data_IF_558001326547
#
_entry.id   IF_558001326547
#
_cell.length_a   1.000
_cell.length_b   1.000
_cell.length_c   1.000
_cell.angle_alpha   90.00
_cell.angle_beta   90.00
_cell.angle_gamma   90.00
#
_symmetry.space_group_name_H-M   'P 1'
#
loop_
_entity.id
_entity.type
_entity.pdbx_description
1 polymer ?
#
# COMPACT_ATOMS: atom_id res chain seq x y z
N UNK A 1 30.60 7.95 2.44
CA UNK A 1 30.26 9.01 1.92
C UNK A 1 28.81 8.94 3.29
N UNK A 2 28.82 9.21 4.11
CA UNK A 2 27.83 9.50 5.02
C UNK A 2 26.66 10.66 4.10
N UNK A 3 26.21 10.29 3.35
CA UNK A 3 25.38 11.44 2.58
C UNK A 3 24.25 12.33 3.77
N UNK A 4 24.48 12.86 4.52
CA UNK A 4 23.66 13.82 5.38
C UNK A 4 21.79 13.50 5.01
N UNK A 5 21.24 12.97 5.98
CA UNK A 5 19.69 12.13 5.17
C UNK A 5 18.75 13.35 6.01
N UNK A 6 19.32 14.62 6.03
CA UNK A 6 18.25 15.67 6.29
C UNK A 6 17.47 16.17 5.99
N UNK A 7 17.04 15.91 4.37
CA UNK A 7 16.15 16.37 3.86
C UNK A 7 14.99 15.42 2.76
N UNK A 8 15.21 13.93 3.08
CA UNK A 8 14.13 13.36 2.67
C UNK A 8 13.24 13.22 3.09
N UNK A 9 11.81 13.26 3.00
CA UNK A 9 10.88 13.27 3.28
C UNK A 9 10.14 12.08 3.83
N UNK A 10 10.93 10.84 3.60
CA UNK A 10 10.21 9.83 3.31
C UNK A 10 11.32 8.89 4.96
N UNK A 11 11.68 9.91 5.74
CA UNK A 11 12.61 9.47 6.87
C UNK A 11 11.18 9.40 8.05
N UNK A 12 11.31 8.43 8.32
CA UNK A 12 10.31 8.11 9.65
C UNK A 12 11.05 8.06 11.12
N UNK A 13 10.57 9.17 12.10
CA UNK A 13 10.98 8.43 13.49
C UNK A 13 10.03 7.23 13.75
N UNK A 14 10.50 5.91 13.87
CA UNK A 14 9.96 4.97 14.17
C UNK A 14 10.06 4.72 16.07
N UNK A 15 10.68 5.03 16.71
CA UNK A 15 11.00 5.11 17.75
C UNK A 15 12.38 6.03 18.53
N UNK A 16 12.69 5.66 19.68
CA UNK A 16 13.42 6.02 20.35
C UNK A 16 14.39 4.98 21.22
N UNK A 17 15.66 5.04 21.04
CA UNK A 17 16.54 3.79 21.95
C UNK A 17 16.25 3.64 23.33
N UNK A 18 15.48 2.51 24.21
CA UNK A 18 15.43 2.44 25.04
C UNK A 18 16.09 2.97 26.29
N UNK A 19 17.52 3.25 25.92
CA UNK A 19 18.91 3.14 27.04
C UNK A 19 19.54 4.99 26.54
N UNK A 20 19.46 5.23 25.70
CA UNK A 20 20.26 6.66 25.52
C UNK A 20 19.00 7.51 25.21
N UNK A 21 17.42 7.04 24.78
CA UNK A 21 16.72 8.13 24.28
C UNK A 21 16.82 8.57 23.52
N UNK A 22 17.63 8.16 22.59
CA UNK A 22 17.49 9.29 21.12
C UNK A 22 17.09 8.75 20.22
N UNK A 23 16.65 9.50 19.31
CA UNK A 23 15.29 9.24 17.96
C UNK A 23 16.81 8.41 17.20
N UNK A 24 15.32 7.62 16.90
CA UNK A 24 15.58 6.18 15.70
C UNK A 24 14.92 6.54 14.84
N UNK A 25 15.74 7.16 13.79
CA UNK A 25 15.15 7.14 12.35
C UNK A 25 15.78 6.70 11.21
N UNK A 26 15.10 6.42 10.36
CA UNK A 26 15.67 5.51 8.86
C UNK A 26 14.70 6.15 7.68
N UNK A 27 15.06 6.18 6.28
CA UNK A 27 14.74 6.38 5.09
C UNK A 27 13.76 5.28 4.94
N UNK A 28 12.39 5.34 4.53
CA UNK A 28 11.37 3.96 3.84
C UNK A 28 12.44 3.61 2.61
N UNK A 29 12.69 3.96 1.86
CA UNK A 29 13.39 3.72 0.71
C UNK A 29 14.72 2.95 0.98
N UNK A 30 15.14 2.62 2.33
CA UNK A 30 16.41 2.36 2.80
C UNK A 30 15.87 1.05 3.82
N UNK A 31 14.61 1.01 4.26
CA UNK A 31 14.13 0.01 4.85
C UNK A 31 13.65 -0.89 3.92
N UNK A 32 13.68 -0.38 2.58
CA UNK A 32 12.66 -1.28 1.39
C UNK A 32 11.26 -1.82 2.00
N UNK A 33 11.34 -2.87 2.69
CA UNK A 33 9.36 -3.45 2.90
C UNK A 33 9.97 -3.80 4.76
N UNK A 34 8.78 -3.24 5.30
CA UNK A 34 8.76 -3.41 6.80
C UNK A 34 8.01 -4.55 7.38
N UNK A 35 8.69 -5.64 7.91
CA UNK A 35 7.99 -6.55 8.69
C UNK A 35 7.67 -6.50 10.27
N UNK A 36 5.95 -6.79 10.44
CA UNK A 36 6.23 -6.19 12.08
C UNK A 36 5.74 -7.88 12.59
N UNK A 37 6.22 -8.70 13.38
CA UNK A 37 5.71 -10.02 14.12
C UNK A 37 5.89 -9.64 15.68
N UNK A 38 4.58 -9.43 16.42
CA UNK A 38 4.70 -9.95 17.69
C UNK A 38 3.29 -10.34 17.87
N UNK A 39 3.34 -10.90 19.19
CA UNK A 39 1.66 -11.23 19.87
C UNK A 39 0.58 -10.69 20.54
N UNK A 40 -0.12 -10.87 20.23
CA UNK A 40 -1.20 -9.19 20.83
C UNK A 40 -0.86 -9.02 21.93
N UNK A 41 -1.13 -7.40 21.96
CA UNK A 41 -0.68 -6.81 23.32
C UNK A 41 0.82 -6.38 22.97
N UNK A 42 1.57 -6.63 21.98
CA UNK A 42 2.61 -6.06 21.47
C UNK A 42 3.36 -5.07 21.19
N UNK A 43 1.97 -4.44 20.59
CA UNK A 43 1.85 -2.90 20.59
C UNK A 43 2.12 -2.67 18.75
N UNK A 44 1.56 -3.96 18.28
CA UNK A 44 1.40 -3.64 16.57
C UNK A 44 0.57 -2.79 16.19
N UNK A 45 -0.27 -2.29 16.31
CA UNK A 45 -1.59 -1.82 15.69
C UNK A 45 -0.74 0.22 16.14
N UNK A 46 0.01 -0.02 16.93
CA UNK A 46 0.65 1.77 17.59
C UNK A 46 1.63 1.58 17.15
N UNK A 47 2.58 0.94 16.62
CA UNK A 47 3.53 0.63 15.67
C UNK A 47 2.78 1.24 14.38
N UNK A 48 2.52 0.81 13.65
CA UNK A 48 1.89 0.91 12.28
C UNK A 48 0.78 2.52 12.18
N UNK A 49 0.12 2.91 13.10
CA UNK A 49 -0.44 4.08 13.34
C UNK A 49 0.53 5.11 13.30
N UNK A 50 1.28 4.81 14.30
CA UNK A 50 2.80 6.19 14.23
C UNK A 50 3.40 6.19 13.13
N UNK A 51 4.10 4.59 12.08
CA UNK A 51 4.59 4.91 10.92
C UNK A 51 4.08 5.51 9.95
N UNK A 52 2.78 4.94 10.12
CA UNK A 52 1.41 6.22 8.88
C UNK A 52 1.58 7.44 8.98
N UNK A 53 1.29 7.54 10.27
CA UNK A 53 1.33 9.10 11.29
C UNK A 53 2.64 10.07 10.82
N UNK A 54 4.01 9.68 10.64
CA UNK A 54 4.89 10.02 10.55
C UNK A 54 4.94 10.50 8.73
N UNK A 55 4.31 9.30 8.04
CA UNK A 55 4.53 9.00 6.66
C UNK A 55 3.49 10.41 6.22
N UNK A 56 2.40 10.37 6.43
CA UNK A 56 1.23 11.24 6.35
C UNK A 56 1.58 12.79 6.59
N UNK A 57 2.61 13.16 7.85
CA UNK A 57 2.95 14.13 8.11
C UNK A 57 4.25 15.07 7.17
N UNK A 58 4.65 14.10 6.61
CA UNK A 58 5.96 14.90 6.19
C UNK A 58 5.80 14.87 4.63
N UNK A 59 4.40 14.21 3.96
CA UNK A 59 4.00 13.75 2.49
C UNK A 59 2.74 14.14 2.33
N UNK A 60 2.38 14.91 1.06
CA UNK A 60 1.21 15.18 0.55
C UNK A 60 0.39 14.40 -0.27
N UNK A 61 -0.48 14.29 -0.40
CA UNK A 61 -1.10 12.99 -1.43
C UNK A 61 -0.78 13.36 -2.50
N UNK A 62 0.35 14.13 -3.12
CA UNK A 62 0.75 14.37 -4.55
C UNK A 62 2.34 13.60 -4.76
N UNK A 63 2.82 13.52 -3.04
CA UNK A 63 4.11 12.45 -2.97
C UNK A 63 4.01 11.29 -2.53
N UNK A 64 2.95 10.81 -1.89
CA UNK A 64 2.33 9.50 -0.53
C UNK A 64 0.66 9.20 -1.36
N UNK A 65 0.90 8.17 -1.45
CA UNK A 65 -0.44 7.34 -1.34
C UNK A 65 -0.49 5.91 -0.81
N UNK A 66 -1.27 5.57 -0.18
CA UNK A 66 -1.86 4.39 0.61
C UNK A 66 -2.59 3.59 0.27
N UNK A 67 -2.16 2.09 0.50
CA UNK A 67 -3.19 1.35 0.56
C UNK A 67 -3.60 0.47 1.65
N UNK A 68 -4.55 0.57 2.87
CA UNK A 68 -4.19 -0.17 3.86
C UNK A 68 -5.37 -1.23 4.25
N UNK A 69 -5.31 -2.65 4.52
CA UNK A 69 -5.57 -3.55 5.11
C UNK A 69 -6.33 -3.77 6.23
N UNK A 70 -7.68 -3.39 6.66
CA UNK A 70 -7.71 -3.69 8.12
C UNK A 70 -8.41 -4.64 7.91
N UNK A 71 -8.31 -6.09 8.04
CA UNK A 71 -10.06 -7.00 7.76
C UNK A 71 -10.73 -7.37 8.91
N UNK A 72 -10.55 -7.21 10.24
CA UNK A 72 -10.62 -7.42 11.47
C UNK A 72 -11.21 -6.44 12.56
N UNK A 73 -10.53 -5.07 12.77
CA UNK A 73 -10.37 -4.58 13.71
C UNK A 73 -10.99 -3.10 12.67
N UNK A 74 -11.47 -2.04 13.50
CA UNK A 74 -12.24 -0.69 13.04
C UNK A 74 -11.01 0.26 13.31
N UNK A 75 -9.72 -0.21 13.52
CA UNK A 75 -8.39 0.58 13.75
C UNK A 75 -7.94 1.20 12.94
N UNK A 76 -8.39 1.52 11.82
CA UNK A 76 -7.37 2.71 10.55
C UNK A 76 -9.54 3.24 10.09
N UNK A 77 -10.41 3.14 10.75
CA UNK A 77 -11.95 3.45 9.95
C UNK A 77 -11.52 5.29 10.03
N UNK A 78 -10.78 5.82 11.52
CA UNK A 78 -10.62 7.35 11.27
C UNK A 78 -9.99 7.87 10.05
N UNK A 79 -9.35 7.08 9.43
CA UNK A 79 -8.21 7.15 7.38
C UNK A 79 -9.04 6.83 6.32
N UNK A 80 -10.25 6.82 7.05
CA UNK A 80 -11.17 6.51 5.42
C UNK A 80 -11.57 7.14 4.80
N UNK A 81 -10.74 8.99 4.83
CA UNK A 81 -11.33 9.90 4.30
C UNK A 81 -9.96 10.61 4.16
N UNK A 82 -8.76 9.63 4.19
CA UNK A 82 -7.77 10.56 3.66
C UNK A 82 -7.13 10.49 2.14
N UNK A 83 -6.94 11.98 2.23
CA UNK A 83 -6.70 12.45 0.54
C UNK A 83 -5.62 11.13 0.00
N UNK A 84 -4.70 10.83 0.97
CA UNK A 84 -3.90 9.54 0.53
C UNK A 84 -3.82 8.31 0.12
N UNK A 85 -5.06 7.41 0.51
CA UNK A 85 -5.31 6.34 0.21
C UNK A 85 -5.65 6.34 -1.39
N UNK A 86 -5.44 5.11 -1.87
CA UNK A 86 -5.58 5.14 -2.97
C UNK A 86 -6.92 4.25 -3.47
N UNK A 87 -7.99 3.47 -2.93
CA UNK A 87 -8.74 2.64 -2.41
C UNK A 87 -9.30 3.08 -1.49
N UNK A 88 -10.81 2.61 -1.09
CA UNK A 88 -11.07 1.93 0.35
C UNK A 88 -10.40 1.36 1.11
N UNK A 89 -10.28 1.68 2.23
CA UNK A 89 -9.68 0.52 3.49
C UNK A 89 -10.38 -1.08 3.70
N UNK A 90 -9.30 -1.65 2.66
CA UNK A 90 -9.71 -3.23 2.57
C UNK A 90 -10.03 -3.68 4.03
N UNK A 91 -11.77 -4.71 3.36
CA UNK A 91 -11.86 -5.09 5.15
C UNK A 91 -11.60 -6.87 4.64
N UNK A 92 -11.50 -7.56 3.60
CA UNK A 92 -11.66 -8.57 3.83
C UNK A 92 -10.15 -8.98 2.48
N UNK A 93 -10.11 -10.70 2.24
CA UNK A 93 -9.22 -11.02 1.32
C UNK A 93 -9.05 -10.53 0.12
N UNK A 94 -10.72 -10.62 -0.61
CA UNK A 94 -10.69 -10.06 -2.07
C UNK A 94 -10.55 -8.55 -2.12
N UNK A 95 -10.93 -7.96 -1.28
CA UNK A 95 -10.62 -6.52 -1.33
C UNK A 95 -9.75 -6.71 -1.13
N UNK A 96 -8.35 -6.86 -0.20
CA UNK A 96 -7.07 -6.80 -0.17
C UNK A 96 -6.39 -7.50 -1.30
N UNK A 97 -7.08 -8.19 -2.02
CA UNK A 97 -6.06 -8.79 -2.89
C UNK A 97 -6.36 -7.91 -4.55
N UNK A 98 -7.50 -7.01 -4.79
CA UNK A 98 -8.03 -5.78 -5.30
C UNK A 98 -6.97 -5.04 -5.08
N UNK A 99 -6.95 -4.39 -4.12
CA UNK A 99 -6.21 -3.33 -4.12
C UNK A 99 -4.54 -3.77 -4.32
N UNK A 100 -4.02 -4.62 -3.40
CA UNK A 100 -2.11 -5.16 -4.26
C UNK A 100 -2.65 -5.22 -5.19
N UNK A 101 -3.38 -5.79 -6.08
CA UNK A 101 -3.12 -5.55 -7.48
C UNK A 101 -3.26 -4.48 -8.18
N UNK A 102 -3.35 -3.52 -7.23
CA UNK A 102 -3.72 -1.50 -7.92
C UNK A 102 -2.12 -0.93 -8.01
N UNK A 103 -1.20 -1.94 -6.73
CA UNK A 103 -0.29 -1.55 -6.70
C UNK A 103 0.55 -2.32 -7.87
N UNK A 104 0.46 -3.30 -7.92
CA UNK A 104 1.30 -3.83 -8.82
C UNK A 104 1.54 -3.86 -10.33
N UNK A 105 -0.23 -3.37 -10.72
CA UNK A 105 -0.14 -2.67 -12.00
C UNK A 105 0.71 -1.43 -12.20
N UNK A 106 0.54 -0.87 -10.84
CA UNK A 106 1.06 0.71 -10.87
C UNK A 106 2.98 0.46 -11.27
N UNK A 107 3.52 -0.70 -10.41
CA UNK A 107 4.22 -0.97 -10.58
C UNK A 107 4.87 -1.16 -11.93
N UNK A 108 4.30 -2.06 -12.62
CA UNK A 108 4.62 -2.58 -14.44
C UNK A 108 4.38 -1.48 -14.80
N UNK A 109 3.32 -0.26 -14.70
CA UNK A 109 3.21 0.83 -15.63
C UNK A 109 4.34 1.92 -15.49
N UNK A 110 4.99 1.76 -14.16
CA UNK A 110 6.18 2.99 -13.83
C UNK A 110 7.77 2.02 -14.69
N UNK A 111 7.66 0.69 -14.95
CA UNK A 111 8.86 0.06 -15.14
C UNK A 111 8.78 0.25 -16.69
N UNK A 112 7.58 0.44 -17.43
CA UNK A 112 7.16 0.55 -18.33
C UNK A 112 7.73 1.95 -19.14
N UNK A 113 7.15 2.84 -18.68
CA UNK A 113 7.52 4.26 -18.85
C UNK A 113 8.99 4.44 -18.69
N UNK A 114 9.54 3.49 -17.90
CA UNK A 114 11.01 4.24 -16.90
C UNK A 114 11.60 3.47 -18.26
N UNK A 115 11.32 2.27 -18.83
CA UNK A 115 12.58 1.47 -19.87
C UNK A 115 13.14 2.32 -20.97
N UNK A 116 12.17 3.41 -21.70
CA UNK A 116 13.14 4.03 -22.63
C UNK A 116 13.39 4.56 -22.12
N UNK A 117 13.71 5.46 -21.05
CA UNK A 117 14.88 6.03 -20.65
C UNK A 117 16.53 5.18 -20.08
N UNK A 118 16.08 3.90 -19.29
CA UNK A 118 17.03 3.22 -19.17
C UNK A 118 18.09 2.35 -20.34
N UNK A 119 17.23 2.49 -20.87
CA UNK A 119 18.06 1.76 -22.49
C UNK A 119 19.11 3.13 -22.79
N UNK A 120 18.84 4.49 -22.61
CA UNK A 120 19.76 5.45 -23.35
C UNK A 120 20.66 5.94 -22.12
N UNK A 121 20.38 5.31 -20.49
CA UNK A 121 21.48 6.21 -19.92
C UNK A 121 20.70 5.27 -18.29
N UNK A 122 21.61 5.47 -17.14
CA UNK A 122 21.29 5.12 -16.04
C UNK A 122 19.88 5.44 -15.32
N UNK A 123 19.32 4.93 -15.57
CA UNK A 123 17.40 4.96 -15.18
C UNK A 123 17.02 3.80 -14.49
N UNK A 124 17.18 3.25 -13.06
CA UNK A 124 16.82 2.25 -12.92
C UNK A 124 15.60 2.67 -11.74
N UNK A 125 15.40 3.80 -11.20
CA UNK A 125 14.12 4.02 -10.06
C UNK A 125 13.66 5.02 -10.42
N UNK A 126 12.52 5.17 -9.66
CA UNK A 126 11.60 6.70 -9.72
C UNK A 126 12.47 7.58 -9.21
N UNK A 127 13.45 7.81 -8.64
CA UNK A 127 14.07 8.95 -8.23
C UNK A 127 15.16 8.91 -9.76
N UNK A 128 15.65 8.65 -10.44
CA UNK A 128 16.07 8.48 -11.42
C UNK A 128 15.40 9.35 -12.86
N UNK A 129 14.32 8.20 -12.70
CA UNK A 129 13.39 8.91 -13.61
C UNK A 129 12.82 10.62 -13.47
N UNK A 130 12.56 10.83 -12.16
CA UNK A 130 12.16 12.20 -12.31
C UNK A 130 13.31 13.30 -12.23
N UNK A 131 14.60 12.93 -12.13
CA UNK A 131 16.16 13.76 -11.93
C UNK A 131 16.12 14.18 -14.06
N UNK A 132 15.47 12.61 -14.83
CA UNK A 132 15.80 13.27 -15.97
C UNK A 132 14.40 13.99 -16.60
N UNK A 133 13.18 13.66 -16.28
CA UNK A 133 12.24 14.02 -16.21
C UNK A 133 11.95 15.30 -16.11
N UNK A 134 11.89 15.26 -14.86
CA UNK A 134 11.35 16.49 -13.93
C UNK A 134 9.63 15.85 -13.34
N UNK A 135 9.56 14.47 -13.77
CA UNK A 135 8.46 13.70 -13.28
C UNK A 135 8.17 13.24 -11.66
N UNK A 136 7.42 13.72 -11.13
CA UNK A 136 7.60 13.03 -9.90
C UNK A 136 6.16 12.09 -9.83
N UNK A 137 6.69 10.86 -9.80
CA UNK A 137 6.13 9.89 -9.25
C UNK A 137 5.69 8.99 -7.70
N UNK A 138 4.61 9.61 -6.66
CA UNK A 138 4.21 9.52 -5.78
C UNK A 138 4.23 7.93 -5.58
N UNK A 139 5.23 8.02 -4.13
CA UNK A 139 5.15 6.09 -3.55
C UNK A 139 4.42 5.91 -2.92
N UNK A 140 4.10 4.30 -3.04
CA UNK A 140 2.52 4.02 -2.54
C UNK A 140 3.18 2.97 -1.47
N UNK A 141 2.54 3.05 -0.31
CA UNK A 141 2.76 2.16 0.88
C UNK A 141 1.65 1.41 1.18
N UNK A 142 1.54 0.03 1.25
CA UNK A 142 1.03 -0.76 1.39
C UNK A 142 0.87 -1.15 2.65
N UNK A 143 0.12 -0.96 3.85
CA UNK A 143 0.00 -1.07 5.20
C UNK A 143 -0.97 -2.81 5.19
N UNK A 144 -0.25 -3.85 5.46
CA UNK A 144 -1.41 -4.89 5.89
C UNK A 144 -1.16 -5.04 7.38
N UNK A 145 -2.63 -5.02 8.53
CA UNK A 145 -2.60 -4.88 9.63
C UNK A 145 -2.02 -5.98 10.15
N UNK A 146 -2.87 -7.70 9.66
CA UNK A 146 -2.59 -8.97 9.91
C UNK A 146 -2.67 -9.61 8.70
N UNK A 147 -1.55 -9.75 8.02
CA UNK A 147 -1.12 -10.12 6.75
C UNK A 147 -1.50 -12.00 6.53
N UNK A 148 -1.39 -12.27 7.48
CA UNK A 148 -2.13 -14.08 7.95
C UNK A 148 -3.52 -13.90 7.69
N UNK A 149 -4.24 -12.78 7.92
CA UNK A 149 -5.60 -13.58 8.01
C UNK A 149 -6.33 -13.25 6.40
N UNK A 150 -5.43 -12.43 5.39
CA UNK A 150 -5.98 -11.86 4.08
C UNK A 150 -5.45 -13.12 3.33
N UNK A 151 -3.86 -13.77 3.67
CA UNK A 151 -2.43 -14.48 3.30
C UNK A 151 -3.62 -15.54 2.70
N UNK A 152 -4.79 -16.24 1.88
CA UNK A 152 -4.71 -17.80 1.97
C UNK A 152 -4.10 -18.73 0.62
N UNK A 153 -3.64 -19.98 1.15
CA UNK A 153 -3.53 -20.66 -0.33
C UNK A 153 -4.19 -20.85 -2.00
N UNK A 154 -5.08 -20.03 -1.69
CA UNK A 154 -5.92 -19.59 -2.97
C UNK A 154 -5.70 -18.97 -3.75
N UNK A 155 -5.52 -17.44 -2.70
CA UNK A 155 -5.18 -16.14 -3.46
C UNK A 155 -4.33 -16.01 -4.48
N UNK A 156 -3.98 -14.81 -5.16
CA UNK A 156 -2.67 -14.40 -6.17
C UNK A 156 -2.14 -13.70 -4.91
N UNK A 157 -2.56 -13.07 -3.79
CA UNK A 157 -2.24 -11.62 -2.95
C UNK A 157 -0.79 -11.91 -2.66
N UNK A 158 -0.12 -13.04 -2.09
CA UNK A 158 0.99 -13.98 -1.41
C UNK A 158 2.48 -13.69 -2.63
N UNK A 159 1.56 -13.69 -3.85
CA UNK A 159 2.27 -13.70 -5.05
C UNK A 159 2.65 -12.31 -5.41
N UNK A 160 1.28 -11.58 -5.57
CA UNK A 160 1.58 -10.19 -5.83
C UNK A 160 2.55 -9.61 -5.03
N UNK A 161 2.35 -10.21 -3.51
CA UNK A 161 3.50 -9.36 -2.31
C UNK A 161 5.24 -9.63 -2.48
N UNK A 162 4.98 -11.08 -2.84
CA UNK A 162 6.43 -11.19 -3.15
C UNK A 162 7.02 -10.43 -4.35
N UNK A 163 6.15 -10.45 -5.29
CA UNK A 163 6.61 -9.46 -6.52
C UNK A 163 6.96 -8.08 -6.45
N UNK A 164 6.08 -7.39 -5.62
CA UNK A 164 6.11 -6.17 -5.10
C UNK A 164 7.86 -6.23 -4.10
N UNK A 165 7.69 -7.29 -3.34
CA UNK A 165 8.78 -6.85 -2.11
C UNK A 165 10.59 -7.49 -3.07
N UNK A 166 10.05 -8.29 -4.26
CA UNK A 166 11.18 -8.08 -5.21
C UNK A 166 11.58 -7.00 -5.85
N UNK A 167 10.58 -6.17 -6.91
CA UNK A 167 11.24 -5.30 -7.52
C UNK A 167 10.45 -3.77 -7.29
N UNK A 168 9.51 -3.66 -6.10
CA UNK A 168 8.47 -2.17 -5.99
C UNK A 168 9.70 -1.59 -5.83
N UNK A 169 10.70 -1.79 -4.76
CA UNK A 169 11.29 -0.81 -4.09
C UNK A 169 11.90 0.18 -5.29
N UNK A 170 12.34 -0.16 -6.34
CA UNK A 170 13.09 0.85 -7.53
C UNK A 170 11.91 1.44 -8.04
N UNK A 171 10.52 1.22 -8.18
CA UNK A 171 9.42 1.72 -8.40
C UNK A 171 8.56 2.67 -7.67
N UNK A 172 9.38 2.44 -6.44
CA UNK A 172 8.43 3.54 -5.20
C UNK A 172 7.39 3.00 -4.54
N UNK A 173 7.77 1.31 -4.43
CA UNK A 173 6.31 0.80 -3.88
C UNK A 173 6.64 0.02 -2.84
N UNK A 174 6.16 0.59 -1.52
CA UNK A 174 6.67 -0.31 -0.24
C UNK A 174 5.97 -1.28 0.18
N UNK A 175 6.05 -2.22 1.19
CA UNK A 175 5.19 -3.01 2.33
C UNK A 175 5.45 -2.99 3.65
N UNK A 176 3.98 -2.34 3.95
CA UNK A 176 4.38 -2.69 5.82
C UNK A 176 3.60 -3.80 6.06
N UNK A 177 4.03 -4.89 6.45
CA UNK A 177 3.31 -6.35 6.49
C UNK A 177 3.08 -6.38 8.24
N UNK A 178 2.03 -6.68 9.03
CA UNK A 178 2.26 -6.75 10.21
C UNK A 178 1.15 -8.38 10.60
N UNK A 179 1.63 -8.98 11.17
CA UNK A 179 1.12 -10.45 11.77
C UNK A 179 1.05 -10.63 13.40
N UNK A 180 0.07 -10.88 13.89
CA UNK A 180 0.28 -11.53 15.44
C UNK A 180 1.00 -13.23 15.30
N UNK A 181 1.01 -13.77 14.52
CA UNK A 181 0.99 -15.39 13.82
C UNK A 181 2.08 -15.25 13.14
N UNK A 182 3.75 -15.25 13.56
CA UNK A 182 4.63 -15.13 12.30
C UNK A 182 4.94 -16.41 12.18
N UNK A 183 4.09 -17.85 12.00
CA UNK A 183 4.77 -18.97 11.94
C UNK A 183 5.07 -19.16 10.29
N UNK A 184 5.61 -20.52 9.68
CA UNK A 184 5.73 -20.44 7.96
C UNK A 184 4.17 -21.43 7.83
N UNK A 185 3.34 -21.19 8.82
CA UNK A 185 2.17 -22.02 8.06
C UNK A 185 1.21 -20.67 7.87
N UNK A 186 1.31 -19.63 8.50
CA UNK A 186 0.45 -18.46 8.57
C UNK A 186 0.96 -17.56 7.48
N UNK A 187 2.17 -17.40 7.01
CA UNK A 187 3.19 -16.63 6.07
C UNK A 187 3.90 -17.05 5.63
N UNK A 188 4.42 -17.17 3.98
CA UNK A 188 5.43 -18.10 4.11
C UNK A 188 6.90 -17.51 4.02
N UNK A 189 8.07 -18.14 3.88
CA UNK A 189 9.49 -17.75 4.07
C UNK A 189 9.71 -16.52 3.12
N UNK A 190 9.94 -16.64 2.04
CA UNK A 190 9.68 -16.05 0.79
C UNK A 190 9.26 -14.64 0.90
N UNK A 191 7.61 -14.65 1.19
CA UNK A 191 7.43 -13.31 1.49
C UNK A 191 8.22 -12.26 2.99
N UNK A 192 8.44 -13.67 3.75
CA UNK A 192 9.16 -12.65 4.69
C UNK A 192 10.51 -12.11 4.59
N UNK A 193 11.26 -12.86 3.41
CA UNK A 193 12.33 -13.04 3.23
C UNK A 193 12.45 -11.14 2.27
N UNK A 194 11.53 -11.26 1.68
CA UNK A 194 11.85 -9.55 1.38
C UNK A 194 11.22 -7.95 2.32
N UNK A 195 10.72 -8.58 3.21
CA UNK A 195 10.32 -7.73 4.19
C UNK A 195 11.69 -7.59 4.48
N UNK A 196 12.41 -6.65 4.44
CA UNK A 196 14.01 -6.87 5.00
C UNK A 196 14.54 -5.46 6.02
N UNK A 197 13.65 -4.87 6.53
CA UNK A 197 13.42 -4.44 7.69
C UNK A 197 12.06 -5.20 8.82
N UNK A 198 12.80 -5.37 9.95
CA UNK A 198 11.62 -6.23 10.69
C UNK A 198 11.82 -5.35 12.03
N UNK A 199 10.52 -5.26 12.47
CA UNK A 199 10.39 -5.01 13.87
C UNK A 199 9.78 -6.03 14.56
N UNK A 200 10.50 -6.86 15.46
CA UNK A 200 10.39 -8.09 16.67
C UNK A 200 9.56 -7.54 17.93
N UNK A 201 8.41 -7.85 17.86
CA UNK A 201 8.33 -7.39 19.42
C UNK A 201 8.39 -8.92 20.36
N UNK A 202 7.75 -8.88 21.40
CA UNK A 202 8.08 -9.87 22.43
C UNK A 202 7.33 -10.83 21.70
N UNK A 203 7.84 -12.52 22.08
CA UNK A 203 7.59 -14.00 21.87
C UNK A 203 7.55 -14.83 22.57
N UNK A 204 7.20 -15.54 23.71
CA UNK A 204 6.86 -16.55 24.36
C UNK A 204 7.34 -17.85 23.78
N UNK A 205 8.06 -17.91 22.35
CA UNK A 205 8.82 -19.51 22.23
C UNK A 205 10.34 -18.84 21.29
N UNK A 206 11.17 -18.71 22.07
CA UNK A 206 12.31 -18.14 21.54
C UNK A 206 12.96 -19.15 20.06
N UNK A 207 12.35 -19.85 19.64
CA UNK A 207 12.49 -20.45 17.92
C UNK A 207 11.84 -19.86 17.10
N UNK A 208 10.57 -18.97 17.74
CA UNK A 208 9.74 -18.05 16.33
C UNK A 208 10.74 -16.75 15.62
N UNK A 209 11.65 -16.09 16.86
CA UNK A 209 12.40 -15.18 16.51
C UNK A 209 13.65 -15.69 15.03
N UNK A 210 13.68 -17.09 15.59
CA UNK A 210 14.69 -17.50 14.29
C UNK A 210 14.18 -17.68 12.90
N UNK A 211 12.75 -17.25 12.63
CA UNK A 211 11.70 -17.45 11.87
C UNK A 211 11.54 -15.94 11.34
N UNK A 212 11.92 -15.10 11.65
CA UNK A 212 11.73 -13.89 11.36
C UNK A 212 13.07 -12.93 11.80
N UNK A 213 13.96 -13.08 13.25
CA UNK A 213 14.73 -12.13 13.07
C UNK A 213 15.83 -12.31 12.82
N UNK A 214 16.27 -13.74 12.85
CA UNK A 214 17.83 -14.00 12.08
C UNK A 214 18.65 -13.44 12.87
N UNK A 215 18.84 -12.97 13.88
CA UNK A 215 19.94 -12.70 14.67
C UNK A 215 20.74 -14.30 15.41
N UNK A 216 21.46 -13.61 16.55
CA UNK A 216 22.37 -14.85 17.37
C UNK A 216 21.15 -15.08 18.28
N UNK A 217 20.84 -16.58 19.13
CA UNK A 217 19.90 -16.85 19.66
C UNK A 217 20.31 -16.61 20.89
N UNK A 218 21.81 -16.16 21.66
CA UNK A 218 21.44 -15.61 22.80
C UNK A 218 20.75 -14.46 22.79
N UNK A 219 20.39 -13.55 21.50
CA UNK A 219 20.05 -12.34 21.72
C UNK A 219 18.39 -12.09 22.11
N UNK A 220 17.50 -13.62 21.88
CA UNK A 220 16.52 -13.06 21.97
C UNK A 220 15.93 -13.35 23.35
N UNK A 221 16.70 -13.62 24.18
CA UNK A 221 16.47 -13.82 25.52
C UNK A 221 16.54 -12.52 26.22
N UNK A 222 16.90 -11.53 25.46
CA UNK A 222 16.56 -10.02 25.92
C UNK A 222 15.86 -9.27 25.52
N UNK A 223 14.97 -9.78 24.72
CA UNK A 223 13.91 -9.59 24.58
C UNK A 223 12.79 -9.20 25.71
N UNK A 224 12.18 -7.90 26.04
CA UNK A 224 11.42 -7.71 27.45
C UNK A 224 9.84 -8.10 26.80
N UNK A 225 9.07 -7.99 27.44
CA UNK A 225 7.65 -8.10 27.16
C UNK A 225 7.20 -6.52 27.45
N UNK A 226 7.40 -5.34 26.96
CA UNK A 226 6.98 -4.60 27.05
C UNK A 226 6.41 -4.26 25.80
N UNK A 227 5.03 -3.48 26.18
CA UNK A 227 4.31 -3.11 25.00
C UNK A 227 5.05 -1.93 23.84
N UNK A 228 5.09 -2.32 22.81
CA UNK A 228 5.93 -1.66 21.92
C UNK A 228 7.77 -1.40 22.18
N UNK A 229 8.20 -2.15 22.78
CA UNK A 229 9.59 -2.72 22.93
C UNK A 229 9.73 -3.89 21.46
N UNK A 230 10.94 -3.24 20.36
CA UNK A 230 11.08 -4.08 19.19
C UNK A 230 12.42 -4.37 19.33
N UNK A 231 12.92 -5.22 18.97
CA UNK A 231 13.90 -5.90 18.02
C UNK A 231 14.07 -5.35 16.31
N UNK A 232 14.40 -3.72 16.25
CA UNK A 232 14.31 -4.05 14.67
C UNK A 232 15.72 -4.56 14.45
N UNK A 233 15.55 -5.58 13.07
CA UNK A 233 16.78 -5.94 12.44
C UNK A 233 16.37 -5.01 10.54
N UNK A 234 17.75 -4.87 10.52
CA UNK A 234 17.76 -4.26 8.70
C UNK A 234 19.15 -4.35 8.31
N UNK A 235 19.74 -4.15 7.28
CA UNK A 235 21.14 -4.30 6.45
C UNK A 235 21.95 -3.53 7.17
N UNK A 236 21.64 -2.76 8.54
CA UNK A 236 23.00 -2.18 9.37
C UNK A 236 23.81 -3.10 10.24
N UNK A 237 22.33 -4.14 10.67
CA UNK A 237 22.54 -4.80 11.93
C UNK A 237 21.49 -4.83 12.68
N UNK A 238 21.52 -4.68 14.19
CA UNK A 238 20.31 -4.87 14.86
C UNK A 238 20.05 -4.17 16.29
N UNK A 239 19.27 -3.65 16.40
CA UNK A 239 18.76 -2.83 17.89
C UNK A 239 17.78 -2.73 18.06
N UNK A 240 17.56 -2.55 20.13
CA UNK A 240 16.17 -2.45 19.97
C UNK A 240 15.75 -1.04 20.32
N UNK A 241 14.44 -0.71 20.30
CA UNK A 241 13.50 0.34 19.85
C UNK A 241 12.43 0.37 20.91
N UNK A 242 12.26 1.58 21.29
CA UNK A 242 11.00 1.11 22.32
C UNK A 242 9.83 2.55 21.00
N UNK A 243 9.18 1.79 20.58
CA UNK A 243 8.06 2.17 19.66
C UNK A 243 7.63 3.75 19.73
N UNK A 244 7.39 4.86 19.05
CA UNK A 244 6.56 5.91 19.56
C UNK A 244 5.11 5.29 19.36
N UNK A 245 4.23 6.24 20.52
CA UNK A 245 2.85 6.33 20.69
C UNK A 245 2.40 7.81 20.71
N UNK A 246 1.12 7.40 19.35
CA UNK A 246 1.25 9.22 19.39
C UNK A 246 -0.11 8.74 20.02
N UNK A 247 -0.55 9.85 20.65
CA UNK A 247 -2.38 9.83 21.37
C UNK A 247 -3.17 10.26 19.67
N UNK A 248 -4.07 9.07 19.89
CA UNK A 248 -5.58 8.91 19.36
C UNK A 248 -5.96 10.56 19.20
N UNK A 249 -5.77 11.57 20.00
CA UNK A 249 -6.42 13.09 19.39
C UNK A 249 -5.69 13.13 18.25
N UNK A 250 -4.19 13.50 18.23
CA UNK A 250 -3.51 13.63 17.52
C UNK A 250 -3.58 12.84 16.19
N UNK A 251 -3.68 11.57 16.06
CA UNK A 251 -3.74 10.43 14.99
C UNK A 251 -5.08 11.27 14.24
N UNK A 252 -5.88 10.89 14.75
CA UNK A 252 -7.44 12.08 14.35
C UNK A 252 -7.29 13.29 14.21
N UNK A 253 -6.70 14.45 14.68
CA UNK A 253 -6.51 15.90 14.10
C UNK A 253 -5.86 15.40 12.49
N UNK A 254 -4.56 14.90 12.52
CA UNK A 254 -3.45 14.57 11.45
C UNK A 254 -4.72 13.97 10.37
N UNK A 255 -5.50 13.09 10.50
CA UNK A 255 -5.97 12.32 9.84
C UNK A 255 -7.34 13.61 9.12
N UNK A 256 -7.77 13.86 9.82
CA UNK A 256 -8.58 15.18 9.43
C UNK A 256 -8.43 16.40 8.64
N UNK A 257 -7.05 16.83 9.11
CA UNK A 257 -6.08 18.03 8.29
C UNK A 257 -6.19 17.56 6.92
N UNK A 258 -5.67 16.18 6.83
CA UNK A 258 -5.36 15.46 5.24
C UNK A 258 -6.61 15.04 4.44
N UNK A 259 -7.88 14.71 5.38
CA UNK A 259 -9.14 14.20 4.87
C UNK A 259 -9.68 15.12 3.70
N UNK A 260 -10.46 14.70 2.94
CA UNK A 260 -10.83 15.37 1.97
C UNK A 260 -12.67 15.88 2.59
N UNK A 261 -13.06 16.67 2.10
CA UNK A 261 -14.73 16.94 2.33
C UNK A 261 -15.58 16.00 2.15
N UNK A 262 -15.32 15.88 1.19
CA UNK A 262 -16.21 14.43 0.24
C UNK A 262 -15.00 13.17 0.69
N UNK A 263 -15.99 11.99 0.38
CA UNK A 263 -14.69 10.79 -0.19
C UNK A 263 -13.98 11.05 -0.88
N UNK A 264 -12.90 10.39 -1.24
CA UNK A 264 -12.00 10.17 -2.31
C UNK A 264 -12.78 9.85 -3.82
N UNK A 265 -12.88 10.49 -5.01
CA UNK A 265 -13.37 9.76 -6.02
C UNK A 265 -12.16 8.98 -6.61
N UNK A 266 -12.36 7.71 -6.02
CA UNK A 266 -11.68 7.28 -6.42
C UNK A 266 -11.33 7.05 -7.88
N UNK A 267 -10.77 7.72 -8.80
CA UNK A 267 -11.05 8.08 -10.45
C UNK A 267 -11.39 6.57 -11.19
N UNK A 268 -12.19 6.64 -11.43
CA UNK A 268 -12.65 5.05 -11.88
C UNK A 268 -11.58 4.13 -12.46
N UNK A 269 -9.87 3.90 -12.19
CA UNK A 269 -9.36 3.13 -12.37
C UNK A 269 -9.89 1.29 -11.07
N UNK A 270 -10.49 1.69 -10.24
CA UNK A 270 -10.89 0.98 -9.22
C UNK A 270 -12.33 -0.04 -9.81
N UNK A 271 -12.66 0.39 -10.81
CA UNK A 271 -13.74 0.06 -11.56
C UNK A 271 -13.79 -0.40 -12.61
N UNK A 272 -12.48 0.18 -13.37
CA UNK A 272 -12.54 0.15 -14.80
C UNK A 272 -11.99 -0.83 -15.31
N UNK A 273 -11.41 -1.73 -13.84
CA UNK A 273 -11.05 -3.35 -14.28
C UNK A 273 -11.65 -4.51 -14.02
N UNK A 274 -12.41 -4.32 -13.36
CA UNK A 274 -13.80 -5.30 -12.95
C UNK A 274 -15.22 -4.96 -13.15
N UNK A 275 -15.35 -4.11 -13.82
CA UNK A 275 -16.91 -3.56 -13.80
C UNK A 275 -17.40 -2.70 -14.85
N UNK A 276 -16.70 -2.90 -16.13
CA UNK A 276 -17.18 -1.74 -17.25
C UNK A 276 -18.45 -3.01 -18.19
N UNK A 277 -19.34 -2.81 -18.01
CA UNK A 277 -20.79 -3.72 -18.51
C UNK A 277 -20.31 -3.65 -19.78
N UNK A 278 -20.06 -5.08 -20.44
CA UNK A 278 -19.90 -5.27 -22.04
C UNK A 278 -21.03 -5.42 -21.94
N UNK A 279 -21.38 -4.69 -23.24
CA UNK A 279 -22.68 -5.05 -24.31
C UNK A 279 -22.52 -6.78 -24.70
N UNK A 280 -23.16 -7.58 -23.58
CA UNK A 280 -23.18 -8.88 -23.62
C UNK A 280 -24.76 -9.36 -24.27
N UNK A 281 -25.06 -10.59 -24.45
CA UNK A 281 -26.02 -10.78 -24.50
C UNK A 281 -26.52 -10.86 -26.47
N UNK A 282 -27.41 -11.21 -26.78
CA UNK A 282 -28.79 -10.83 -27.93
C UNK A 282 -28.85 -8.88 -28.15
N UNK A 283 -28.42 -9.11 -29.67
CA UNK A 283 -28.68 -7.62 -30.10
C UNK A 283 -29.73 -6.57 -29.19
N UNK A 284 -31.05 -7.34 -28.59
CA UNK A 284 -32.15 -7.16 -28.10
C UNK A 284 -31.53 -6.54 -26.72
N UNK A 285 -31.17 -7.39 -26.29
CA UNK A 285 -30.49 -7.11 -24.76
C UNK A 285 -29.47 -5.92 -24.46
N UNK A 286 -28.38 -5.86 -25.59
CA UNK A 286 -27.84 -4.81 -25.60
C UNK A 286 -28.58 -3.84 -26.21
N UNK A 287 -29.68 -3.59 -26.50
CA UNK A 287 -29.79 -2.17 -27.53
C UNK A 287 -31.18 -2.13 -26.02
N UNK A 288 -31.29 -2.42 -25.39
CA UNK A 288 -32.15 -2.35 -23.75
C UNK A 288 -31.35 -1.92 -22.76
N UNK A 289 -30.05 -2.35 -22.55
CA UNK A 289 -29.18 -1.88 -21.63
C UNK A 289 -28.62 -0.30 -21.95
N UNK A 290 -28.61 -0.15 -22.97
CA UNK A 290 -27.83 1.19 -23.66
C UNK A 290 -28.46 2.19 -23.82
N UNK A 291 -30.53 1.67 -24.08
CA UNK A 291 -31.26 2.50 -24.09
C UNK A 291 -31.67 3.39 -22.40
N UNK A 292 -31.49 1.94 -21.26
CA UNK A 292 -31.64 2.24 -19.73
C UNK A 292 -30.66 3.32 -19.73
N UNK A 293 -29.33 2.95 -20.02
CA UNK A 293 -28.24 4.22 -19.71
C UNK A 293 -28.18 5.27 -20.58
N UNK A 294 -29.03 5.85 -21.26
CA UNK A 294 -29.31 6.84 -22.59
C UNK A 294 -30.23 8.09 -21.21
N UNK A 295 -31.24 7.33 -20.93
CA UNK A 295 -32.20 7.94 -20.42
C UNK A 295 -31.96 8.88 -19.31
N UNK A 296 -30.86 8.26 -18.51
CA UNK A 296 -29.96 8.97 -17.64
C UNK A 296 -29.45 10.36 -17.69
N UNK A 297 -29.03 10.93 -19.00
CA UNK A 297 -28.41 11.61 -19.45
C UNK A 297 -29.94 13.15 -20.07
N UNK A 298 -29.68 14.38 -20.14
CA UNK A 298 -30.52 15.13 -20.59
C UNK A 298 -30.25 15.93 -21.42
N UNK A 299 -28.90 15.57 -22.21
CA UNK A 299 -28.68 16.21 -23.95
C UNK A 299 -27.91 14.45 -24.22
N UNK A 300 -27.82 14.37 -25.53
CA UNK A 300 -26.96 13.80 -26.21
C UNK A 300 -25.74 13.70 -25.66
N UNK A 301 -25.12 12.41 -24.89
CA UNK A 301 -23.80 12.02 -24.76
C UNK A 301 -22.56 11.38 -26.12
N UNK A 302 -21.85 12.65 -26.31
CA UNK A 302 -20.82 12.37 -26.90
C UNK A 302 -20.31 11.08 -26.85
N UNK A 303 -19.74 10.36 -28.52
CA UNK A 303 -19.08 9.32 -28.32
C UNK A 303 -18.10 8.98 -27.54
N UNK A 304 -17.79 9.68 -27.06
CA UNK A 304 -16.66 9.53 -26.34
C UNK A 304 -16.71 9.35 -24.80
N UNK A 305 -17.51 10.06 -24.51
CA UNK A 305 -18.62 9.72 -23.30
C UNK A 305 -18.97 8.22 -23.39
N UNK A 306 -20.03 7.68 -24.54
CA UNK A 306 -19.67 6.51 -24.87
C UNK A 306 -19.02 5.30 -24.46
N UNK A 307 -18.15 5.37 -25.40
CA UNK A 307 -16.60 4.94 -25.56
C UNK A 307 -16.21 4.69 -24.33
N UNK A 308 -15.91 5.66 -23.51
CA UNK A 308 -15.27 5.55 -22.22
C UNK A 308 -16.07 4.68 -20.92
N UNK A 309 -17.66 4.85 -20.99
CA UNK A 309 -18.42 3.72 -20.20
C UNK A 309 -18.44 2.76 -20.44
N UNK A 310 -18.72 2.60 -22.06
CA UNK A 310 -18.90 1.09 -22.36
C UNK A 310 -17.79 0.08 -22.78
N UNK A 311 -16.44 0.99 -22.89
CA UNK A 311 -15.38 -0.01 -23.18
C UNK A 311 -15.46 -0.47 -24.88
N UNK A 312 -16.08 0.42 -25.85
CA UNK A 312 -16.47 0.00 -26.83
C UNK A 312 -16.00 1.06 -28.16
N UNK A 313 -15.63 0.72 -29.74
CA UNK A 313 -15.07 1.61 -30.19
C UNK A 313 -15.78 2.42 -30.77
N UNK A 314 -15.65 3.73 -31.00
CA UNK A 314 -15.83 4.49 -31.86
C UNK A 314 -16.94 4.42 -32.58
N UNK A 315 -17.16 3.76 -33.67
CA UNK A 315 -18.18 3.16 -34.55
C UNK A 315 -19.22 2.67 -34.09
N UNK A 316 -18.81 1.62 -32.81
CA UNK A 316 -19.94 1.46 -31.98
C UNK A 316 -20.61 1.89 -30.92
N UNK A 317 -19.84 3.04 -30.62
CA UNK A 317 -20.55 4.05 -29.88
C UNK A 317 -21.57 4.97 -30.83
N UNK A 318 -20.80 5.18 -31.85
CA UNK A 318 -21.59 6.13 -32.62
C UNK A 318 -22.89 5.19 -33.34
N UNK A 319 -23.12 4.28 -33.67
CA UNK A 319 -23.98 3.23 -34.32
C UNK A 319 -25.22 3.70 -33.26
N UNK A 320 -24.54 3.01 -31.75
CA UNK A 320 -25.87 3.09 -30.66
C UNK A 320 -26.84 4.18 -30.70
N UNK A 321 -25.30 5.59 -30.52
CA UNK A 321 -26.19 7.02 -30.24
C UNK A 321 -27.35 7.30 -31.36
N UNK A 322 -26.95 6.51 -32.84
CA UNK A 322 -27.45 7.03 -34.14
C UNK A 322 -29.04 6.25 -34.32
N UNK A 323 -28.79 4.81 -33.53
CA UNK A 323 -30.28 4.35 -33.35
C UNK A 323 -31.05 4.48 -32.29
N UNK A 324 -30.74 4.93 -31.08
CA UNK A 324 -30.93 4.56 -29.83
C UNK A 324 -31.95 6.00 -28.95
N UNK A 325 -30.61 6.67 -29.68
CA UNK A 325 -31.30 8.71 -28.57
C UNK A 325 -32.39 8.53 -29.72
N UNK A 326 -33.32 9.13 -29.15
CA UNK A 326 -35.05 10.23 -29.90
C UNK A 326 -34.63 11.37 -28.99
N UNK A 327 -34.45 12.91 -29.94
CA UNK A 327 -33.93 13.88 -29.90
C UNK A 327 -36.03 14.85 -28.78
#
# INVERSE_FOLDING_TARGET
REETVVNDPFVIQYGVDPMTRQSLTEGLPRMEHIGVFTLTGGGKTTLLRALIHELIKANGPDRLKLIISDPKTLDYAFYSRLAHLLCPIARNEDETTAAVALAEREMERRKEIIRPYAEKQPCNSIEDFAKITGVMLPRIVIVLDEMSDVISKQSPLEESLIRIGQLGRAFGIHIIGATQRPTAKNVSGELKANLTAKFVGFMTDNSEYGNVAKVPKAMYTLMQNIPGRWMVVNRKGWHFCQGLRISDRELVKVAQHYSRPNAPVWNGELEAIEARPKLRGSQAEKDSLFGEWLNGFARKPAAEEVMEYWGCSKPTALGYLGRLWRE
#
